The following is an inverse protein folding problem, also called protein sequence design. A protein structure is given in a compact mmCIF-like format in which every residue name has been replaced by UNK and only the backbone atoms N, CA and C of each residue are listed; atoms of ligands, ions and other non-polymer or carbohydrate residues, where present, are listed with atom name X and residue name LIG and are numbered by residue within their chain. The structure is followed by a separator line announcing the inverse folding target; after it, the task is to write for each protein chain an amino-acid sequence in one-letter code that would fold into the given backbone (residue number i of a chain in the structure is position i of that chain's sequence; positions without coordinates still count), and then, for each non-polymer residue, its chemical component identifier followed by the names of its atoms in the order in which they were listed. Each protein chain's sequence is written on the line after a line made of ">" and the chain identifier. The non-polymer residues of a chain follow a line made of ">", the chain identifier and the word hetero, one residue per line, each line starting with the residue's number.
data_IF_525142118851
#
_entry.id   IF_525142118851
#
_cell.length_a   1.000
_cell.length_b   1.000
_cell.length_c   1.000
_cell.angle_alpha   90.00
_cell.angle_beta   90.00
_cell.angle_gamma   90.00
#
_symmetry.space_group_name_H-M   'P 1'
#
loop_
_entity.id
_entity.type
_entity.pdbx_description
1 polymer ?
#
# COMPACT_ATOMS: atom_id res chain seq x y z
N UNK A 1 26.60 20.47 1.90
CA UNK A 1 25.22 20.22 1.46
C UNK A 1 24.66 19.80 2.55
N UNK A 2 22.96 19.71 2.61
CA UNK A 2 22.53 19.26 3.33
C UNK A 2 22.12 17.84 3.19
N UNK A 3 22.90 16.69 3.88
CA UNK A 3 22.66 15.84 3.55
C UNK A 3 21.18 15.28 3.38
N UNK A 4 20.65 14.77 2.49
CA UNK A 4 18.71 13.92 2.56
C UNK A 4 18.52 13.68 3.44
N UNK A 5 17.50 13.36 4.34
CA UNK A 5 17.19 12.27 5.14
C UNK A 5 17.21 11.57 4.11
N UNK A 6 17.45 10.29 5.09
CA UNK A 6 17.56 8.31 4.15
C UNK A 6 16.30 7.46 4.46
N UNK A 7 15.60 8.07 5.58
CA UNK A 7 14.20 7.70 5.69
C UNK A 7 13.32 7.98 5.39
N UNK A 8 13.14 7.08 3.64
CA UNK A 8 12.22 7.62 3.14
C UNK A 8 10.77 7.10 3.39
N UNK A 9 9.84 8.26 3.60
CA UNK A 9 8.42 7.98 4.02
C UNK A 9 7.36 7.89 3.18
N UNK A 10 7.63 8.40 1.79
CA UNK A 10 6.63 8.80 0.96
C UNK A 10 7.51 8.10 -0.58
N UNK A 11 7.60 7.35 -1.14
CA UNK A 11 7.70 7.27 -2.40
C UNK A 11 8.62 6.07 -2.24
N UNK A 12 9.59 5.92 -3.64
CA UNK A 12 10.74 4.86 -3.89
C UNK A 12 11.96 6.14 -4.34
N UNK A 13 13.29 5.86 -3.74
CA UNK A 13 14.12 6.65 -4.32
C UNK A 13 15.21 6.32 -4.33
N UNK A 14 15.28 4.97 -4.76
CA UNK A 14 16.29 4.21 -5.01
C UNK A 14 16.98 2.98 -4.08
N UNK A 15 17.65 2.24 -4.55
CA UNK A 15 18.52 0.85 -4.11
C UNK A 15 18.97 1.50 -2.92
N UNK A 16 19.61 2.44 -2.57
CA UNK A 16 20.13 3.28 -1.33
C UNK A 16 19.49 3.11 -0.35
N UNK A 17 17.97 3.86 -0.57
CA UNK A 17 16.81 4.20 0.54
C UNK A 17 16.26 3.18 0.67
N UNK A 18 16.15 1.78 0.35
CA UNK A 18 15.60 0.85 0.33
C UNK A 18 15.91 -0.74 1.27
N UNK A 19 15.41 -0.60 2.53
CA UNK A 19 16.04 -1.69 3.90
C UNK A 19 15.06 -3.01 3.49
N UNK A 20 16.60 -3.73 2.85
CA UNK A 20 16.40 -5.69 2.90
C UNK A 20 15.35 -5.84 1.83
N UNK A 21 14.46 -6.56 1.95
CA UNK A 21 13.74 -7.22 0.77
C UNK A 21 14.63 -8.21 -0.41
N UNK A 22 15.65 -8.29 -0.16
CA UNK A 22 16.27 -9.10 -1.21
C UNK A 22 16.01 -10.32 -1.68
N UNK A 23 15.55 -11.40 -0.17
CA UNK A 23 14.58 -12.38 -0.58
C UNK A 23 13.35 -12.25 -1.92
N UNK A 24 12.75 -11.06 -1.19
CA UNK A 24 11.46 -10.89 -1.83
C UNK A 24 11.79 -10.65 -3.23
N UNK A 25 12.63 -9.75 -3.37
CA UNK A 25 12.96 -8.98 -4.58
C UNK A 25 13.63 -10.13 -6.08
N UNK A 26 14.37 -10.88 -5.31
CA UNK A 26 14.84 -11.87 -5.99
C UNK A 26 13.87 -12.85 -6.82
N UNK A 27 12.90 -13.26 -5.82
CA UNK A 27 11.80 -14.20 -5.99
C UNK A 27 10.47 -13.45 -6.82
N UNK A 28 10.13 -12.41 -6.89
CA UNK A 28 9.46 -11.84 -7.64
C UNK A 28 10.45 -11.57 -9.02
N UNK A 29 11.53 -10.93 -9.48
CA UNK A 29 12.21 -11.04 -10.42
C UNK A 29 12.22 -12.53 -11.27
N UNK A 30 12.38 -13.77 -10.19
CA UNK A 30 12.63 -14.57 -10.90
C UNK A 30 11.05 -15.44 -11.13
N UNK A 31 9.74 -15.08 -11.01
CA UNK A 31 8.88 -15.42 -11.45
C UNK A 31 8.24 -14.41 -12.21
N UNK A 32 8.50 -12.88 -12.69
CA UNK A 32 8.57 -12.31 -13.86
C UNK A 32 8.50 -12.76 -15.50
N UNK A 33 10.44 -13.59 -14.90
CA UNK A 33 11.30 -13.90 -15.74
C UNK A 33 11.07 -15.04 -16.67
N UNK A 34 9.99 -15.88 -15.45
CA UNK A 34 9.79 -17.37 -15.81
C UNK A 34 8.42 -16.89 -16.30
N UNK A 35 7.81 -15.85 -16.67
CA UNK A 35 6.41 -15.97 -17.11
C UNK A 35 4.97 -15.95 -15.97
N UNK A 36 5.34 -16.19 -15.04
CA UNK A 36 4.40 -15.83 -13.64
C UNK A 36 3.81 -14.78 -13.62
N UNK A 37 2.56 -14.55 -13.45
CA UNK A 37 2.12 -12.71 -12.64
C UNK A 37 2.23 -13.26 -11.08
N UNK A 38 1.79 -12.14 -10.46
CA UNK A 38 2.16 -12.24 -9.02
C UNK A 38 1.29 -11.68 -8.05
N UNK A 39 0.81 -12.18 -7.04
CA UNK A 39 0.02 -11.32 -6.01
C UNK A 39 0.81 -10.91 -5.13
N UNK A 40 0.94 -9.91 -4.68
CA UNK A 40 1.67 -9.17 -3.67
C UNK A 40 0.61 -8.65 -2.41
N UNK A 41 1.02 -8.89 -1.37
CA UNK A 41 0.05 -8.79 0.05
C UNK A 41 0.52 -8.52 1.54
N UNK A 42 0.11 -7.66 1.97
CA UNK A 42 0.47 -7.31 3.04
C UNK A 42 -0.78 -6.45 3.73
N UNK A 43 -1.00 -6.41 5.29
CA UNK A 43 -1.50 -5.25 5.56
C UNK A 43 -0.35 -3.95 5.20
N UNK A 44 -1.68 -2.74 5.27
CA UNK A 44 -0.88 -1.07 4.67
C UNK A 44 0.56 -0.95 5.42
N UNK A 45 1.22 -0.27 5.21
CA UNK A 45 2.48 0.30 5.59
C UNK A 45 3.76 -0.74 5.74
N UNK A 46 3.29 -1.36 5.13
CA UNK A 46 4.81 -2.56 4.98
C UNK A 46 5.45 -2.70 3.94
N UNK A 47 5.20 -1.94 2.89
CA UNK A 47 6.01 -1.21 2.00
C UNK A 47 5.85 -2.02 0.41
N UNK A 48 4.53 -2.55 -0.04
CA UNK A 48 4.33 -3.32 -0.72
C UNK A 48 5.03 -2.22 -1.90
N UNK A 49 4.55 -1.05 -2.38
CA UNK A 49 4.67 0.25 -3.51
C UNK A 49 6.03 0.29 -3.31
N UNK A 50 6.54 0.22 -1.96
CA UNK A 50 8.10 0.49 -2.19
C UNK A 50 9.09 -0.99 -3.11
N UNK A 51 8.61 -1.87 -2.40
CA UNK A 51 9.13 -3.58 -3.37
C UNK A 51 8.67 -3.38 -4.49
N UNK A 52 7.72 -3.44 -4.95
CA UNK A 52 7.16 -2.98 -7.07
C UNK A 52 8.05 -2.15 -7.60
N UNK A 53 8.05 -0.75 -6.81
CA UNK A 53 9.05 0.20 -7.66
C UNK A 53 10.56 -0.31 -7.76
N UNK A 54 11.52 -1.08 -7.11
CA UNK A 54 12.27 -2.13 -6.42
C UNK A 54 12.53 -2.93 -7.23
N UNK A 55 11.80 -3.64 -7.64
CA UNK A 55 11.62 -4.74 -8.64
C UNK A 55 11.88 -3.93 -9.90
N UNK A 56 10.48 -3.27 -10.17
CA UNK A 56 10.85 -2.49 -11.65
C UNK A 56 12.15 -2.04 -12.03
N UNK A 57 12.96 -0.80 -10.80
CA UNK A 57 14.25 -0.75 -10.42
C UNK A 57 15.42 -1.35 -11.34
N UNK A 58 15.29 -3.13 -11.18
CA UNK A 58 16.08 -4.02 -11.96
C UNK A 58 15.46 -4.91 -12.90
N UNK A 59 14.75 -4.13 -13.35
CA UNK A 59 14.05 -4.49 -15.25
C UNK A 59 14.74 -3.82 -16.01
N UNK A 60 14.39 -4.22 -16.94
CA UNK A 60 15.60 -3.09 -17.82
C UNK A 60 13.95 -2.82 -19.27
N UNK A 61 13.18 -3.46 -19.11
CA UNK A 61 12.00 -3.13 -20.15
C UNK A 61 10.79 -2.16 -19.45
N UNK A 62 9.36 -2.25 -20.12
CA UNK A 62 8.67 -1.34 -19.76
C UNK A 62 7.77 -1.53 -18.52
N UNK A 63 7.98 -0.99 -17.90
CA UNK A 63 7.62 -0.90 -16.12
C UNK A 63 6.33 0.02 -16.07
N UNK A 64 5.12 -0.18 -15.73
CA UNK A 64 3.95 0.22 -15.82
C UNK A 64 3.24 0.33 -14.32
N UNK A 65 3.36 0.99 -13.54
CA UNK A 65 2.58 1.41 -11.86
C UNK A 65 1.01 2.24 -12.13
N UNK A 66 0.35 1.53 -12.02
CA UNK A 66 -1.33 2.09 -11.79
C UNK A 66 -1.74 1.34 -10.18
N UNK A 67 -2.27 2.74 -9.52
CA UNK A 67 -2.68 2.54 -8.29
C UNK A 67 -4.38 3.02 -8.59
N UNK A 68 -5.31 1.97 -8.10
CA UNK A 68 -6.82 1.86 -8.47
C UNK A 68 -7.31 2.23 -7.29
N UNK A 69 -6.78 2.98 -6.04
CA UNK A 69 -7.36 2.95 -4.66
C UNK A 69 -8.46 3.86 -4.80
N UNK A 70 -8.30 5.33 -5.55
CA UNK A 70 -9.51 5.84 -5.82
C UNK A 70 -10.41 5.60 -7.18
N UNK A 71 -10.24 4.66 -7.28
CA UNK A 71 -11.87 4.16 -8.45
C UNK A 71 -12.93 3.71 -8.25
N UNK A 72 -14.08 3.71 -8.50
CA UNK A 72 -15.44 3.28 -7.93
C UNK A 72 -16.13 2.21 -8.77
N UNK A 73 -15.85 2.30 -10.23
CA UNK A 73 -16.33 1.63 -11.22
C UNK A 73 -15.28 1.22 -12.16
N UNK A 74 -15.53 0.30 -13.17
CA UNK A 74 -15.06 0.28 -14.56
C UNK A 74 -14.60 1.06 -15.30
N UNK A 75 -15.27 2.12 -15.42
CA UNK A 75 -14.87 3.42 -16.31
C UNK A 75 -14.02 4.33 -15.60
N UNK A 76 -13.90 4.41 -14.51
CA UNK A 76 -12.65 4.91 -13.41
C UNK A 76 -11.25 4.30 -13.77
N UNK A 77 -11.37 3.04 -13.39
CA UNK A 77 -10.43 1.77 -13.56
C UNK A 77 -9.86 2.08 -14.90
N UNK A 78 -10.39 1.99 -16.21
CA UNK A 78 -9.59 2.26 -17.26
C UNK A 78 -9.57 3.59 -17.66
N UNK A 79 -9.85 4.65 -17.34
CA UNK A 79 -9.27 5.99 -17.02
C UNK A 79 -8.16 6.14 -16.65
N UNK A 80 -7.76 5.04 -15.49
CA UNK A 80 -6.46 5.52 -14.83
C UNK A 80 -5.78 4.43 -14.91
N UNK A 81 -5.78 3.75 -15.90
CA UNK A 81 -5.10 2.46 -16.05
C UNK A 81 -4.76 2.64 -17.60
N UNK A 82 -5.46 3.39 -18.18
CA UNK A 82 -4.84 3.62 -19.58
C UNK A 82 -4.19 5.15 -19.21
N UNK A 83 -4.36 5.81 -18.52
CA UNK A 83 -3.29 6.96 -18.18
C UNK A 83 -2.06 6.27 -17.97
N UNK A 84 -1.54 5.29 -16.96
CA UNK A 84 -0.63 5.26 -16.74
C UNK A 84 0.05 4.40 -17.81
N UNK A 85 -0.18 3.36 -18.79
CA UNK A 85 0.32 2.64 -19.78
C UNK A 85 0.52 3.37 -20.65
N UNK A 86 -0.32 4.87 -21.38
CA UNK A 86 0.06 5.72 -21.87
C UNK A 86 1.50 6.38 -21.53
N UNK A 87 1.41 6.56 -19.92
CA UNK A 87 2.43 7.36 -19.60
C UNK A 87 3.94 6.41 -19.76
N UNK A 88 3.95 5.44 -19.56
CA UNK A 88 5.03 4.92 -19.75
C UNK A 88 5.82 4.61 -21.16
N UNK A 89 4.84 4.86 -22.19
CA UNK A 89 5.37 5.00 -23.49
C UNK A 89 5.80 5.81 -24.06
N UNK A 90 6.32 6.84 -23.31
CA UNK A 90 6.73 8.14 -23.44
C UNK A 90 6.63 9.84 -23.20
N UNK A 91 7.13 10.45 -23.82
CA UNK A 91 6.85 12.05 -23.55
C UNK A 91 5.57 12.17 -24.32
N UNK A 92 4.18 13.20 -23.74
CA UNK A 92 3.30 13.05 -24.36
C UNK A 92 3.55 14.34 -25.92
N UNK A 93 3.30 13.84 -26.86
CA UNK A 93 3.91 14.20 -28.12
C UNK A 93 2.88 14.19 -28.43
N UNK A 94 2.16 15.47 -29.94
CA UNK A 94 1.60 15.31 -31.18
C UNK A 94 1.84 14.27 -32.06
N UNK A 95 2.87 13.62 -32.58
CA UNK A 95 3.39 12.21 -33.23
C UNK A 95 2.66 10.91 -32.40
N UNK A 96 2.99 10.81 -31.03
CA UNK A 96 2.70 9.95 -29.79
C UNK A 96 1.13 9.76 -30.02
N UNK A 97 0.17 11.00 -29.80
CA UNK A 97 -1.41 10.76 -29.99
C UNK A 97 -1.95 10.48 -30.82
N UNK A 98 -1.44 11.00 -32.70
CA UNK A 98 -1.64 10.70 -33.66
C UNK A 98 -1.50 9.18 -33.55
N UNK A 99 -0.63 9.06 -33.22
CA UNK A 99 -0.38 6.87 -33.54
C UNK A 99 -1.22 6.09 -32.80
N UNK A 100 -1.57 6.71 -31.34
CA UNK A 100 -2.27 6.16 -30.41
C UNK A 100 -3.86 6.22 -31.16
N UNK A 101 -4.00 7.53 -31.46
CA UNK A 101 -4.95 7.95 -31.97
C UNK A 101 -5.95 6.84 -33.28
N UNK A 102 -4.58 6.25 -34.01
CA UNK A 102 -4.72 5.23 -34.92
C UNK A 102 -5.27 3.97 -34.78
N UNK A 103 -4.92 3.75 -33.38
CA UNK A 103 -4.87 2.35 -32.76
C UNK A 103 -6.60 2.42 -31.91
N UNK A 104 -7.02 3.55 -31.36
CA UNK A 104 -7.85 3.45 -30.59
C UNK A 104 -8.97 4.27 -31.24
N UNK A 105 -10.33 3.48 -31.43
CA UNK A 105 -11.58 4.04 -31.54
C UNK A 105 -12.83 4.46 -30.78
N UNK A 106 -12.82 3.76 -29.88
CA UNK A 106 -13.88 3.76 -29.18
C UNK A 106 -13.26 4.55 -27.92
N UNK A 107 -12.37 5.50 -28.02
CA UNK A 107 -11.78 6.04 -27.02
C UNK A 107 -10.51 7.17 -27.85
N UNK A 108 -10.23 8.42 -27.15
CA UNK A 108 -9.65 9.58 -27.46
C UNK A 108 -8.53 9.39 -27.08
N UNK A 109 -7.31 9.32 -27.13
CA UNK A 109 -5.93 10.19 -26.52
C UNK A 109 -5.85 11.15 -26.58
N UNK A 110 -6.21 12.30 -25.49
CA UNK A 110 -6.11 13.93 -25.13
C UNK A 110 -4.89 14.06 -24.28
N UNK A 111 -4.01 15.37 -25.24
CA UNK A 111 -3.30 15.90 -24.04
C UNK A 111 -3.98 17.00 -23.22
N UNK A 112 -3.93 16.81 -22.18
CA UNK A 112 -4.41 17.42 -20.93
C UNK A 112 -3.15 17.87 -19.87
N UNK A 113 -3.30 19.13 -19.01
CA UNK A 113 -2.24 18.73 -18.16
C UNK A 113 -2.74 18.64 -16.64
N UNK A 114 -1.51 17.96 -15.95
CA UNK A 114 -1.83 17.34 -14.93
C UNK A 114 -1.94 18.55 -13.54
N UNK A 115 -3.08 18.53 -13.05
CA UNK A 115 -3.70 19.28 -12.27
C UNK A 115 -2.49 19.76 -11.17
N UNK A 116 -1.76 18.67 -10.48
CA UNK A 116 -1.11 18.47 -9.12
C UNK A 116 0.59 19.32 -9.89
N UNK A 117 0.78 18.43 -11.10
CA UNK A 117 2.07 18.34 -11.31
C UNK A 117 2.54 19.84 -12.54
N UNK A 118 1.46 20.26 -13.15
CA UNK A 118 1.24 20.81 -14.06
C UNK A 118 2.46 20.68 -15.56
N UNK A 119 2.34 19.26 -15.48
CA UNK A 119 2.91 18.49 -16.67
C UNK A 119 1.82 18.19 -18.04
N UNK A 120 2.17 18.23 -18.92
CA UNK A 120 1.10 17.32 -19.80
C UNK A 120 1.18 15.96 -19.52
N UNK A 121 0.08 15.31 -19.70
CA UNK A 121 -0.41 13.79 -19.40
C UNK A 121 -1.02 13.29 -20.90
N UNK A 122 -1.05 12.48 -21.09
CA UNK A 122 -2.13 11.54 -21.94
C UNK A 122 -3.44 11.06 -21.26
N UNK A 123 -4.60 11.94 -21.48
CA UNK A 123 -6.16 10.77 -20.71
C UNK A 123 -6.71 10.59 -21.96
N UNK A 124 -7.67 9.63 -21.63
CA UNK A 124 -8.55 8.97 -22.33
C UNK A 124 -9.86 9.63 -22.53
N UNK A 125 -10.42 10.16 -23.50
CA UNK A 125 -11.99 10.58 -23.21
C UNK A 125 -12.50 9.12 -24.31
N UNK A 126 -13.43 9.12 -23.64
CA UNK A 126 -14.23 7.97 -23.65
C UNK A 126 -15.90 8.29 -23.21
N UNK A 127 -16.87 8.04 -23.69
CA UNK A 127 -18.29 7.73 -23.06
C UNK A 127 -18.48 6.27 -22.13
N UNK A 128 -19.15 7.02 -21.10
CA UNK A 128 -19.34 5.58 -19.48
C UNK A 128 -19.41 4.12 -20.31
N UNK A 129 -20.83 4.17 -21.28
CA UNK A 129 -21.04 2.95 -22.24
C UNK A 129 -19.80 2.21 -22.83
N UNK A 130 -18.81 3.23 -23.41
CA UNK A 130 -17.80 2.17 -24.02
C UNK A 130 -16.43 1.52 -23.23
N UNK A 131 -16.62 1.69 -21.57
CA UNK A 131 -15.37 1.08 -21.37
C UNK A 131 -15.45 0.24 -21.45
N UNK A 132 -15.64 -1.33 -21.45
CA UNK A 132 -15.56 -2.06 -21.75
C UNK A 132 -14.52 -2.23 -23.07
N UNK A 133 -15.06 -1.46 -24.06
CA UNK A 133 -14.61 -1.59 -25.51
C UNK A 133 -13.08 -0.80 -25.39
N UNK A 134 -13.05 0.71 -24.63
CA UNK A 134 -11.90 1.22 -24.04
C UNK A 134 -10.92 0.23 -23.74
N UNK A 135 -11.03 -0.62 -22.61
CA UNK A 135 -10.58 -2.10 -21.98
C UNK A 135 -9.94 -2.69 -22.93
N UNK A 136 -10.63 -3.40 -23.92
CA UNK A 136 -10.60 -3.77 -24.93
C UNK A 136 -9.28 -3.35 -25.82
N UNK A 137 -9.13 -1.96 -26.04
CA UNK A 137 -8.56 -1.93 -27.31
C UNK A 137 -6.99 -1.16 -26.44
N UNK A 138 -7.16 -0.87 -25.33
CA UNK A 138 -5.79 -0.92 -24.33
C UNK A 138 -5.05 -2.18 -24.44
N UNK A 139 -6.11 -3.27 -23.86
CA UNK A 139 -4.99 -4.32 -23.80
C UNK A 139 -4.54 -4.95 -25.61
N UNK A 140 -5.34 -4.55 -26.28
CA UNK A 140 -5.08 -4.60 -27.72
C UNK A 140 -3.77 -4.14 -27.95
N UNK A 141 -3.65 -2.80 -27.65
CA UNK A 141 -2.18 -2.80 -27.62
C UNK A 141 -1.36 -2.84 -26.53
N UNK A 142 -1.53 -3.43 -25.65
CA UNK A 142 -0.32 -3.95 -25.08
C UNK A 142 0.62 -5.04 -25.18
N UNK A 143 -1.06 -5.78 -25.93
CA UNK A 143 -0.34 -7.38 -26.84
C UNK A 143 0.18 -6.77 -28.19
N UNK A 144 0.17 -5.58 -28.82
CA UNK A 144 1.06 -5.09 -30.14
C UNK A 144 2.30 -4.64 -29.18
N UNK A 145 2.71 -4.40 -28.27
CA UNK A 145 4.14 -4.32 -27.77
C UNK A 145 4.88 -5.68 -27.92
N UNK A 146 5.94 -5.22 -28.91
CA UNK A 146 7.14 -6.56 -28.80
C UNK A 146 7.47 -6.81 -27.47
N UNK A 147 8.43 -5.76 -26.99
CA UNK A 147 9.27 -6.30 -25.83
C UNK A 147 8.32 -6.43 -24.53
N UNK A 148 8.91 -7.47 -23.96
CA UNK A 148 8.18 -7.51 -22.44
C UNK A 148 7.65 -6.52 -21.48
N UNK A 149 6.91 -6.24 -21.04
CA UNK A 149 5.70 -5.45 -20.36
C UNK A 149 5.95 -6.18 -19.05
N UNK A 150 5.98 -5.29 -17.96
CA UNK A 150 5.40 -5.53 -16.36
C UNK A 150 4.99 -4.38 -15.97
N UNK A 151 3.53 -4.80 -15.73
CA UNK A 151 1.98 -3.64 -14.71
C UNK A 151 1.84 -4.04 -13.97
N UNK A 152 2.14 -3.76 -12.62
CA UNK A 152 1.59 -3.83 -11.60
C UNK A 152 0.59 -2.83 -11.22
N UNK A 153 -0.48 -3.26 -10.31
CA UNK A 153 -2.23 -2.76 -10.53
C UNK A 153 -1.54 -2.64 -8.31
N UNK A 154 -1.37 -1.63 -8.11
CA UNK A 154 -1.94 -1.74 -6.65
C UNK A 154 -3.41 -1.63 -6.41
N UNK A 155 -3.57 -2.11 -5.44
CA UNK A 155 -4.59 -1.60 -4.35
C UNK A 155 -6.03 -2.59 -5.49
N UNK A 156 -5.85 -3.59 -6.19
CA UNK A 156 -6.45 -4.67 -6.77
C UNK A 156 -7.73 -4.72 -6.32
N UNK A 157 -8.15 -4.93 -4.73
CA UNK A 157 -9.36 -5.47 -3.91
C UNK A 157 -10.24 -4.41 -4.55
N UNK A 158 -9.73 -3.52 -5.06
CA UNK A 158 -10.99 -2.27 -5.26
C UNK A 158 -11.91 -2.71 -6.00
N UNK A 159 -11.27 -3.58 -7.28
CA UNK A 159 -12.09 -4.22 -8.41
C UNK A 159 -13.22 -5.25 -7.80
N UNK A 160 -13.26 -5.43 -6.53
CA UNK A 160 -14.46 -6.66 -6.00
C UNK A 160 -15.44 -5.63 -5.26
N UNK A 161 -14.93 -3.83 -5.38
CA UNK A 161 -16.05 -3.19 -4.79
C UNK A 161 -17.28 -2.84 -5.51
N UNK A 162 -16.58 -2.74 -7.27
CA UNK A 162 -16.99 -1.85 -8.51
C UNK A 162 -18.91 -2.57 -8.48
N UNK A 163 -19.68 -1.60 -8.46
CA UNK A 163 -21.18 -2.47 -8.96
C UNK A 163 -21.18 -2.88 -10.50
N UNK A 164 -20.24 -3.11 -11.23
CA UNK A 164 -20.61 -3.81 -12.68
C UNK A 164 -20.23 -5.23 -12.34
N UNK A 165 -20.97 -5.75 -12.29
CA UNK A 165 -20.91 -7.29 -12.01
C UNK A 165 -19.89 -8.13 -13.18
N UNK A 166 -19.06 -8.82 -12.33
CA UNK A 166 -17.49 -9.52 -13.65
C UNK A 166 -16.70 -8.58 -14.63
N UNK A 167 -16.23 -7.84 -13.67
CA UNK A 167 -15.01 -6.74 -13.89
C UNK A 167 -13.74 -8.14 -13.70
N UNK A 168 -14.11 -9.12 -12.70
CA UNK A 168 -12.78 -9.71 -12.67
C UNK A 168 -12.55 -10.35 -13.41
N UNK A 169 -13.59 -11.14 -14.05
CA UNK A 169 -13.72 -12.18 -15.17
C UNK A 169 -12.69 -11.84 -16.27
N UNK A 170 -13.71 -10.06 -16.42
CA UNK A 170 -13.48 -9.62 -18.02
C UNK A 170 -11.86 -9.16 -17.74
N UNK A 171 -11.21 -8.48 -16.55
CA UNK A 171 -9.99 -8.34 -16.98
C UNK A 171 -9.27 -9.77 -16.90
N UNK A 172 -9.82 -11.12 -15.96
CA UNK A 172 -9.36 -12.16 -16.47
C UNK A 172 -8.89 -12.66 -17.77
N UNK A 173 -9.85 -12.45 -18.35
CA UNK A 173 -9.93 -12.73 -20.36
C UNK A 173 -8.72 -12.32 -20.88
N UNK A 174 -8.79 -10.82 -20.45
CA UNK A 174 -8.16 -9.97 -21.17
C UNK A 174 -6.58 -10.30 -20.92
N UNK A 175 -6.40 -10.81 -19.59
CA UNK A 175 -4.75 -10.48 -19.08
C UNK A 175 -4.21 -12.62 -19.43
N UNK A 176 -5.22 -13.09 -19.44
CA UNK A 176 -4.61 -14.53 -20.08
C UNK A 176 -4.70 -14.46 -21.40
N UNK A 177 -4.72 -13.60 -22.22
CA UNK A 177 -4.07 -13.96 -23.53
C UNK A 177 -2.84 -12.84 -23.84
N UNK A 178 -2.35 -12.43 -22.76
CA UNK A 178 -1.08 -11.58 -23.02
C UNK A 178 0.35 -12.40 -22.88
N UNK A 179 1.01 -12.65 -24.30
CA UNK A 179 2.25 -13.80 -24.09
C UNK A 179 3.56 -12.71 -23.56
N UNK A 180 3.47 -11.51 -23.48
CA UNK A 180 4.64 -10.23 -23.50
C UNK A 180 4.24 -9.16 -22.14
N UNK A 181 3.53 -9.81 -21.41
CA UNK A 181 3.41 -8.57 -20.05
C UNK A 181 2.28 -9.82 -19.21
N UNK A 182 3.80 -9.22 -18.08
CA UNK A 182 3.39 -9.66 -16.53
C UNK A 182 2.76 -9.09 -15.72
N UNK A 183 2.34 -9.15 -14.68
CA UNK A 183 0.92 -8.75 -13.79
C UNK A 183 1.64 -8.78 -12.52
N UNK A 184 1.75 -7.88 -11.56
CA UNK A 184 2.04 -7.88 -9.97
C UNK A 184 0.82 -6.92 -9.65
N UNK A 185 -0.16 -7.97 -9.09
CA UNK A 185 -1.36 -7.70 -8.58
C UNK A 185 -1.13 -7.16 -6.85
N UNK A 186 -1.69 -5.94 -6.37
CA UNK A 186 -0.71 -5.34 -5.12
C UNK A 186 -2.15 -5.31 -4.53
N UNK A 187 -2.25 -5.42 -3.06
CA UNK A 187 -3.41 -5.02 -1.70
C UNK A 187 -2.94 -5.02 -1.22
N UNK A 188 -3.76 -4.38 -0.05
CA UNK A 188 -3.51 -3.79 1.42
C UNK A 188 -4.84 -4.94 2.30
N UNK A 189 -5.69 -4.99 1.44
CA UNK A 189 -6.86 -5.61 2.45
C UNK A 189 -6.76 -7.52 1.77
N UNK A 190 -5.63 -7.73 2.77
CA UNK A 190 -5.17 -9.06 2.73
C UNK A 190 -6.15 -10.41 2.68
N UNK A 191 -7.11 -10.21 3.40
CA UNK A 191 -8.32 -11.31 3.40
C UNK A 191 -9.28 -11.18 1.73
N UNK A 192 -9.54 -10.20 1.44
CA UNK A 192 -10.17 -9.79 0.00
C UNK A 192 -9.04 -10.42 -1.29
N UNK A 193 -7.75 -9.84 -1.04
CA UNK A 193 -6.72 -10.35 -2.21
C UNK A 193 -6.66 -11.90 -1.51
N UNK A 194 -7.01 -12.67 -0.67
CA UNK A 194 -6.99 -13.68 -0.73
C UNK A 194 -7.58 -14.55 -1.43
N UNK A 195 -9.20 -14.09 -0.77
CA UNK A 195 -10.62 -14.42 -1.22
C UNK A 195 -10.27 -14.46 -3.12
N UNK A 196 -9.91 -13.17 -3.80
CA UNK A 196 -9.96 -13.41 -5.25
C UNK A 196 -9.33 -14.31 -5.84
N UNK A 197 -8.07 -14.36 -5.37
CA UNK A 197 -6.77 -15.23 -6.11
C UNK A 197 -7.21 -16.87 -4.88
N UNK A 198 -7.36 -16.93 -4.10
CA UNK A 198 -6.81 -18.57 -3.17
C UNK A 198 -8.93 -19.22 -3.60
N UNK A 199 -10.04 -18.15 -3.41
CA UNK A 199 -10.95 -18.85 -3.96
C UNK A 199 -11.26 -19.66 -5.32
N UNK A 200 -11.67 -21.16 -5.20
CA UNK A 200 -11.86 -21.74 -6.62
C UNK A 200 -13.20 -21.24 -7.52
N UNK A 201 -14.10 -20.72 -6.41
CA UNK A 201 -15.03 -19.41 -7.64
C UNK A 201 -14.78 -18.35 -7.75
N UNK A 202 -13.87 -18.33 -7.88
CA UNK A 202 -13.17 -16.43 -8.33
C UNK A 202 -12.41 -16.50 -9.85
N UNK A 203 -12.27 -15.60 -10.27
CA UNK A 203 -11.91 -15.71 -11.75
C UNK A 203 -10.46 -15.55 -11.71
N UNK A 204 -10.02 -15.34 -10.92
CA UNK A 204 -8.28 -15.49 -10.49
C UNK A 204 -8.09 -16.33 -9.74
N UNK A 205 -8.63 -17.34 -9.55
CA UNK A 205 -8.34 -18.80 -8.82
C UNK A 205 -6.99 -19.42 -9.62
N UNK A 206 -5.67 -19.48 -8.73
CA UNK A 206 -4.73 -20.12 -8.94
C UNK A 206 -3.65 -19.57 -10.11
N UNK A 207 -4.38 -18.51 -10.51
CA UNK A 207 -3.59 -17.50 -11.84
C UNK A 207 -2.45 -16.84 -11.67
N UNK A 208 -1.91 -16.74 -10.27
CA UNK A 208 -0.61 -16.13 -9.61
C UNK A 208 0.19 -16.61 -8.77
N UNK A 209 1.43 -16.16 -8.64
CA UNK A 209 2.13 -16.58 -7.69
C UNK A 209 1.75 -15.76 -6.24
N UNK A 210 1.89 -16.31 -5.17
CA UNK A 210 1.86 -15.41 -4.01
C UNK A 210 2.85 -15.20 -2.95
N UNK A 211 3.06 -13.81 -2.97
CA UNK A 211 4.11 -13.01 -2.03
C UNK A 211 3.21 -12.32 -0.88
N UNK A 212 3.40 -12.70 0.19
CA UNK A 212 3.38 -12.12 1.28
C UNK A 212 4.42 -11.15 1.35
N UNK A 213 4.21 -10.08 2.36
CA UNK A 213 5.52 -9.22 3.19
C UNK A 213 4.97 -9.75 4.41
N UNK A 214 6.21 -9.54 5.19
CA UNK A 214 6.30 -9.51 6.40
C UNK A 214 6.89 -7.94 6.81
N UNK A 215 6.98 -8.30 8.13
CA UNK A 215 7.99 -7.65 9.34
C UNK A 215 9.29 -7.43 8.76
N UNK A 216 10.20 -6.40 8.35
CA UNK A 216 11.62 -6.41 8.08
C UNK A 216 12.20 -6.86 9.12
N UNK A 217 13.27 -8.05 9.59
CA UNK A 217 13.65 -8.06 10.86
C UNK A 217 14.35 -7.31 11.41
N UNK A 218 13.94 -7.29 12.85
CA UNK A 218 14.99 -6.49 13.90
C UNK A 218 16.29 -5.69 13.43
N UNK A 219 16.94 -7.02 13.38
CA UNK A 219 18.92 -7.17 13.11
C UNK A 219 19.23 -6.30 11.46
N UNK A 220 18.26 -6.30 10.58
CA UNK A 220 18.87 -5.82 9.37
C UNK A 220 18.26 -4.41 9.25
N UNK A 221 17.38 -4.17 9.89
CA UNK A 221 16.66 -2.97 9.86
C UNK A 221 17.76 -1.88 11.22
N UNK A 222 18.00 -2.74 11.89
CA UNK A 222 18.78 -2.01 12.78
C UNK A 222 20.25 -1.57 11.92
N UNK A 223 20.60 -2.68 11.32
CA UNK A 223 22.24 -2.49 9.72
C UNK A 223 21.98 -1.26 8.85
N UNK A 224 20.99 -1.23 8.48
CA UNK A 224 20.08 -0.35 7.40
C UNK A 224 20.10 1.25 8.10
N UNK A 225 19.81 1.12 9.57
CA UNK A 225 19.49 2.25 10.18
C UNK A 225 20.45 3.14 10.96
N UNK A 226 21.52 2.04 11.45
CA UNK A 226 22.74 2.32 11.67
C UNK A 226 24.28 3.07 10.82
N UNK A 227 23.54 2.44 9.83
CA UNK A 227 24.86 3.01 8.74
C UNK A 227 24.50 4.71 8.36
N UNK A 228 23.15 4.88 8.48
CA UNK A 228 22.64 6.56 7.76
C UNK A 228 23.40 7.04 9.23
N UNK A 229 23.12 6.77 10.28
CA UNK A 229 23.41 7.66 11.66
C UNK A 229 25.00 7.57 11.78
N UNK A 230 25.89 6.71 11.84
CA UNK A 230 27.09 6.13 11.93
C UNK A 230 27.63 7.66 10.86
N UNK A 231 27.00 7.48 9.37
CA UNK A 231 27.46 8.65 8.48
C UNK A 231 27.36 10.22 9.14
N UNK A 232 26.78 10.60 9.97
CA UNK A 232 25.99 11.90 10.50
C UNK A 232 26.60 11.88 11.75
N UNK A 233 27.60 10.49 12.50
CA UNK A 233 28.20 10.96 13.74
C UNK A 233 27.24 10.92 14.58
N UNK A 234 25.53 10.19 14.45
CA UNK A 234 24.65 10.29 16.05
C UNK A 234 25.01 8.24 16.11
N UNK A 235 25.11 7.85 17.46
CA UNK A 235 25.30 6.94 17.99
C UNK A 235 23.83 6.65 18.29
N UNK A 236 23.65 4.94 17.59
CA UNK A 236 22.42 4.36 17.46
C UNK A 236 22.40 2.95 18.81
N UNK A 237 22.09 3.23 19.98
CA UNK A 237 22.41 1.64 20.37
C UNK A 237 20.95 0.62 19.84
N UNK A 238 21.47 -0.60 19.86
CA UNK A 238 20.95 -1.79 19.26
C UNK A 238 19.89 -1.54 20.18
N UNK A 239 19.81 -2.12 21.50
CA UNK A 239 18.54 -2.06 22.72
C UNK A 239 17.43 -0.76 22.33
N UNK A 240 18.43 0.49 21.97
CA UNK A 240 17.19 1.33 21.77
C UNK A 240 16.20 1.37 20.26
N UNK A 241 16.74 0.80 19.08
CA UNK A 241 16.29 0.50 18.01
C UNK A 241 15.60 -1.01 18.21
N UNK A 242 15.59 -2.01 19.15
CA UNK A 242 14.95 -2.59 19.29
C UNK A 242 13.45 -2.19 20.01
N UNK A 243 13.87 -1.32 20.99
CA UNK A 243 12.38 -0.52 22.02
C UNK A 243 11.75 0.20 20.80
N UNK A 244 12.43 1.06 19.77
CA UNK A 244 11.31 1.85 18.87
C UNK A 244 10.67 0.56 17.90
N UNK A 245 11.84 -0.53 17.31
CA UNK A 245 11.33 -1.24 16.22
C UNK A 245 9.92 -1.92 16.98
N UNK A 246 9.74 -2.62 18.36
CA UNK A 246 8.68 -2.98 19.39
C UNK A 246 7.70 -2.42 19.43
N UNK A 247 8.02 -1.06 19.63
CA UNK A 247 6.72 0.61 20.10
C UNK A 247 5.46 0.05 18.77
N UNK A 248 6.44 0.06 17.47
CA UNK A 248 5.52 0.23 16.22
C UNK A 248 4.80 -1.31 15.75
N UNK A 249 5.14 -2.62 15.86
CA UNK A 249 5.06 -3.88 16.00
C UNK A 249 6.33 -3.89 14.27
N UNK A 250 7.06 -3.44 14.64
CA UNK A 250 8.02 -3.92 13.20
C UNK A 250 7.31 -3.05 12.27
N UNK A 251 6.02 -2.30 11.67
CA UNK A 251 5.63 -1.94 10.41
C UNK A 251 6.41 -0.68 9.88
N UNK A 252 7.17 -1.46 8.79
CA UNK A 252 7.93 -0.28 8.14
C UNK A 252 7.93 1.09 7.65
N UNK A 253 6.69 1.62 7.26
CA UNK A 253 5.74 3.13 7.38
C UNK A 253 6.51 4.00 9.07
N UNK A 254 6.00 2.80 9.84
CA UNK A 254 6.41 3.50 11.32
C UNK A 254 7.54 3.89 12.12
N UNK A 255 7.90 2.74 11.55
CA UNK A 255 9.46 2.69 11.80
C UNK A 255 10.50 3.87 11.52
N UNK A 256 10.18 3.61 10.08
CA UNK A 256 11.03 4.60 8.79
C UNK A 256 10.08 5.78 9.50
N UNK A 257 8.68 6.63 9.79
CA UNK A 257 8.88 7.80 10.57
C UNK A 257 9.67 8.27 11.57
N UNK A 258 9.61 7.06 12.70
CA UNK A 258 10.50 7.91 13.88
C UNK A 258 11.95 7.82 13.44
N UNK A 259 12.18 6.98 12.56
CA UNK A 259 13.59 7.09 12.30
C UNK A 259 14.07 8.57 11.65
N UNK A 260 13.17 8.81 10.39
CA UNK A 260 13.10 9.71 10.01
C UNK A 260 13.15 10.96 10.74
N UNK A 261 11.85 11.14 12.00
CA UNK A 261 12.18 12.07 13.04
C UNK A 261 13.38 12.29 13.98
N UNK A 262 13.98 11.50 14.62
CA UNK A 262 15.09 11.36 15.16
C UNK A 262 16.26 11.20 14.34
N UNK A 263 16.38 11.63 12.84
CA UNK A 263 17.49 12.29 11.82
C UNK A 263 17.12 13.62 11.66
N UNK A 264 16.10 14.27 11.74
CA UNK A 264 15.86 15.67 11.48
C UNK A 264 16.30 16.51 13.29
N UNK A 265 16.37 15.67 14.13
CA UNK A 265 16.16 16.17 15.56
C UNK A 265 17.54 16.19 16.19
N UNK A 266 18.09 15.24 14.89
CA UNK A 266 19.85 15.01 15.00
C UNK A 266 20.50 15.17 16.59
N UNK A 267 20.13 14.15 17.80
CA UNK A 267 20.30 14.00 18.85
C UNK A 267 21.74 13.51 19.24
N UNK A 268 22.52 13.54 19.81
CA UNK A 268 24.43 13.23 20.19
C UNK A 268 24.52 11.14 20.04
N UNK A 269 23.04 10.52 21.05
CA UNK A 269 23.25 9.80 21.56
C UNK A 269 21.28 9.70 21.03
N UNK A 270 20.80 8.72 20.37
CA UNK A 270 19.40 7.67 20.15
C UNK A 270 19.37 7.11 21.72
N UNK A 271 18.83 7.90 22.49
CA UNK A 271 17.93 7.30 23.79
C UNK A 271 16.22 7.07 23.84
N UNK A 272 16.12 6.23 24.78
CA UNK A 272 14.68 5.71 25.25
C UNK A 272 13.54 7.49 25.15
N UNK A 273 14.66 8.57 25.44
CA UNK A 273 13.86 9.68 25.76
C UNK A 273 13.81 10.48 24.42
N UNK A 274 14.99 10.92 23.59
CA UNK A 274 14.62 10.70 22.01
C UNK A 274 13.66 10.03 21.04
N UNK A 275 13.56 8.73 21.59
CA UNK A 275 12.83 8.08 20.87
C UNK A 275 11.39 8.68 21.45
N UNK A 276 11.25 8.73 22.33
CA UNK A 276 9.76 8.97 22.93
C UNK A 276 9.62 10.61 22.57
N UNK A 277 10.72 11.71 22.20
CA UNK A 277 10.21 12.85 22.01
C UNK A 277 9.83 12.74 20.48
N UNK A 278 10.50 12.13 19.29
CA UNK A 278 10.34 12.05 17.90
C UNK A 278 8.67 11.42 17.81
N UNK A 279 8.55 10.30 18.78
CA UNK A 279 7.13 9.73 18.47
C UNK A 279 6.10 10.88 18.83
N UNK A 280 6.22 11.49 19.97
CA UNK A 280 5.34 12.66 20.73
C UNK A 280 5.40 13.99 19.28
N UNK A 281 6.82 14.39 18.71
CA UNK A 281 6.27 15.35 17.40
C UNK A 281 5.53 14.83 16.20
N UNK A 282 5.69 13.35 15.90
CA UNK A 282 4.70 12.77 14.85
C UNK A 282 3.39 12.43 15.54
N UNK A 283 3.04 12.38 16.86
CA UNK A 283 1.59 12.84 17.48
C UNK A 283 0.88 14.01 17.43
N UNK A 284 1.31 14.71 17.83
CA UNK A 284 1.10 16.17 18.02
C UNK A 284 0.90 17.17 16.91
N UNK A 285 1.82 16.51 15.47
CA UNK A 285 1.57 16.99 14.38
C UNK A 285 -0.12 16.20 13.70
N UNK A 286 -0.27 15.23 14.63
CA UNK A 286 -1.65 14.37 13.63
C UNK A 286 -2.56 14.54 14.67
N UNK A 287 -2.50 15.18 15.76
CA UNK A 287 -3.19 15.00 16.98
C UNK A 287 -4.85 15.66 16.23
N UNK A 288 -4.93 17.05 15.76
CA UNK A 288 -6.21 17.24 15.15
C UNK A 288 -7.06 16.14 14.25
N UNK A 289 -6.32 15.47 13.28
CA UNK A 289 -6.61 14.15 12.78
C UNK A 289 -7.39 13.22 13.53
N UNK A 290 -6.67 13.04 14.61
CA UNK A 290 -7.20 12.24 15.32
C UNK A 290 -8.22 12.19 16.20
N UNK A 291 -7.80 13.29 17.00
CA UNK A 291 -9.31 14.00 17.59
C UNK A 291 -10.57 14.29 16.64
N UNK A 292 -10.61 14.29 15.17
CA UNK A 292 -11.41 14.47 14.41
C UNK A 292 -11.62 12.92 14.06
N UNK A 293 -11.60 12.10 13.61
CA UNK A 293 -11.53 10.45 13.44
C UNK A 293 -12.38 10.28 14.89
N UNK A 294 -11.63 10.24 16.31
CA UNK A 294 -12.21 9.99 17.24
C UNK A 294 -14.05 10.30 17.71
N UNK A 295 -14.10 11.63 17.32
CA UNK A 295 -15.18 12.40 17.59
C UNK A 295 -16.25 11.83 16.88
N UNK A 296 -16.11 11.41 15.61
CA UNK A 296 -17.17 10.93 14.33
C UNK A 296 -17.33 9.65 15.09
N UNK A 297 -16.74 8.52 15.75
CA UNK A 297 -17.19 7.88 16.54
C UNK A 297 -18.56 7.77 17.61
N UNK A 298 -19.44 6.76 17.74
CA UNK A 298 -20.14 6.54 19.00
C UNK A 298 -19.34 6.48 20.10
N UNK A 299 -20.12 6.38 21.20
CA UNK A 299 -19.61 6.22 22.60
C UNK A 299 -19.33 5.09 22.51
N UNK A 300 -19.77 4.27 22.56
CA UNK A 300 -19.58 2.50 22.59
C UNK A 300 -18.41 2.52 21.83
N UNK A 301 -18.50 2.80 20.29
CA UNK A 301 -16.85 2.88 19.71
C UNK A 301 -15.40 3.10 19.95
N UNK A 302 -16.25 4.71 20.43
CA UNK A 302 -14.57 5.23 21.55
C UNK A 302 -14.37 4.07 22.54
N UNK A 303 -15.40 3.71 23.38
CA UNK A 303 -14.52 3.24 24.75
C UNK A 303 -14.15 1.67 24.09
N UNK A 304 -14.35 0.92 23.04
CA UNK A 304 -14.23 -0.03 22.69
C UNK A 304 -12.62 -0.03 21.63
N UNK A 305 -11.96 1.44 20.93
CA UNK A 305 -11.29 1.52 20.69
C UNK A 305 -10.15 2.02 21.33
N UNK A 306 -10.29 2.60 22.38
CA UNK A 306 -9.73 3.00 23.24
C UNK A 306 -9.41 1.75 24.50
N UNK A 307 -10.12 0.65 24.80
CA UNK A 307 -9.93 -0.32 25.28
C UNK A 307 -8.62 -1.66 24.29
N UNK A 308 -8.64 -1.28 22.99
CA UNK A 308 -7.81 -2.33 22.13
C UNK A 308 -6.40 -1.50 22.59
N UNK A 309 -6.46 -0.17 22.12
CA UNK A 309 -5.42 0.85 22.49
C UNK A 309 -4.58 0.75 23.48
N UNK A 310 -5.54 0.43 24.63
CA UNK A 310 -4.66 0.25 25.86
C UNK A 310 -4.15 -0.73 25.97
N UNK A 311 -4.74 -1.85 25.90
CA UNK A 311 -4.32 -3.61 25.68
C UNK A 311 -3.16 -4.15 24.52
N UNK A 312 -2.95 -2.64 23.45
CA UNK A 312 -2.07 -3.12 22.44
C UNK A 312 -2.43 -4.28 21.35
N UNK A 313 -3.17 -5.39 22.16
CA UNK A 313 -3.34 -7.04 21.31
C UNK A 313 -4.50 -7.02 22.42
N UNK A 314 -5.43 -7.64 21.60
CA UNK A 314 -6.69 -8.01 22.38
C UNK A 314 -7.46 -9.59 21.12
N UNK A 315 -7.27 -10.60 21.86
CA UNK A 315 -7.17 -11.97 21.77
C UNK A 315 -8.86 -12.04 22.00
N UNK A 316 -9.73 -11.75 23.44
CA UNK A 316 -10.66 -11.73 23.33
C UNK A 316 -11.70 -10.55 23.61
N UNK A 317 -11.40 -9.90 23.06
CA UNK A 317 -12.21 -8.51 23.31
C UNK A 317 -14.28 -8.54 23.65
N UNK A 318 -14.59 -9.82 23.66
CA UNK A 318 -16.51 -10.19 24.07
C UNK A 318 -16.05 -10.88 25.23
N UNK A 319 -14.66 -11.21 25.92
CA UNK A 319 -14.53 -11.69 27.55
C UNK A 319 -15.43 -11.05 28.58
N UNK A 320 -15.76 -11.47 29.23
CA UNK A 320 -16.36 -10.69 30.17
C UNK A 320 -15.53 -10.15 31.16
N UNK A 321 -14.31 -10.79 31.55
CA UNK A 321 -12.60 -9.80 31.85
C UNK A 321 -12.59 -8.93 30.83
N UNK A 322 -12.55 -8.53 30.02
CA UNK A 322 -12.37 -7.26 29.08
C UNK A 322 -13.34 -6.73 29.44
N UNK A 323 -14.92 -6.98 29.12
CA UNK A 323 -15.86 -6.35 29.16
C UNK A 323 -16.05 -5.54 30.32
N UNK A 324 -16.11 -6.23 31.61
CA UNK A 324 -15.94 -5.71 32.77
C UNK A 324 -14.78 -4.17 33.03
N UNK A 325 -13.42 -4.71 32.83
CA UNK A 325 -12.47 -3.54 33.30
C UNK A 325 -12.49 -2.76 31.84
N UNK A 326 -13.30 -2.67 30.78
CA UNK A 326 -13.45 -1.38 30.22
C UNK A 326 -15.29 -0.63 30.15
N UNK A 327 -15.93 -1.10 30.66
CA UNK A 327 -17.04 -0.61 31.21
C UNK A 327 -18.06 -1.01 30.40
N UNK A 328 -17.56 -2.00 29.12
CA UNK A 328 -18.24 -2.42 27.73
C UNK A 328 -19.50 -3.16 28.20
N UNK A 329 -20.76 -2.41 28.09
CA UNK A 329 -22.07 -3.11 29.04
C UNK A 329 -22.77 -4.76 28.69
N UNK A 330 -22.69 -4.67 27.11
CA UNK A 330 -23.17 -6.18 26.99
C UNK A 330 -22.31 -6.30 25.56
N UNK A 331 -21.57 -7.90 25.47
CA UNK A 331 -21.19 -8.43 24.24
C UNK A 331 -21.59 -8.49 23.33
N UNK A 332 -23.06 -8.51 23.16
CA UNK A 332 -23.75 -8.28 21.92
C UNK A 332 -22.88 -6.61 21.50
N UNK A 333 -23.17 -5.65 22.39
CA UNK A 333 -23.17 -4.25 21.81
C UNK A 333 -21.18 -3.94 21.44
N UNK A 334 -20.52 -4.92 22.04
CA UNK A 334 -19.02 -4.99 21.68
C UNK A 334 -18.85 -5.17 20.26
N UNK A 335 -19.54 -6.52 20.18
CA UNK A 335 -19.32 -7.29 18.89
C UNK A 335 -20.01 -6.17 17.83
N UNK A 336 -21.14 -5.83 17.83
CA UNK A 336 -21.31 -4.33 17.02
C UNK A 336 -20.63 -3.35 16.53
N UNK A 337 -19.83 -3.00 17.76
CA UNK A 337 -19.13 -1.53 17.54
C UNK A 337 -17.78 -2.42 17.19
N UNK A 338 -16.80 -3.74 17.14
CA UNK A 338 -16.03 -4.40 16.96
C UNK A 338 -16.35 -4.01 14.72
N UNK A 339 -17.22 -4.61 14.87
CA UNK A 339 -17.46 -4.86 13.27
C UNK A 339 -17.64 -3.66 12.91
N UNK A 340 -18.33 -2.77 13.08
CA UNK A 340 -18.06 -1.13 12.75
C UNK A 340 -16.66 -0.64 12.56
N UNK A 341 -15.96 -1.00 13.59
CA UNK A 341 -14.68 -0.43 13.57
C UNK A 341 -13.68 -1.15 12.54
N UNK A 342 -13.91 -2.31 12.65
CA UNK A 342 -13.07 -3.44 11.46
C UNK A 342 -13.62 -2.84 9.80
N UNK A 343 -15.00 -2.58 9.99
CA UNK A 343 -15.54 -2.00 8.46
C UNK A 343 -15.17 -0.64 8.08
N UNK A 344 -14.80 0.25 8.77
CA UNK A 344 -13.67 1.54 8.80
C UNK A 344 -12.60 0.76 8.93
N UNK A 345 -11.68 0.54 9.41
CA UNK A 345 -10.58 0.26 8.92
C UNK A 345 -9.68 0.79 10.08
N UNK A 346 -10.75 1.06 11.62
CA UNK A 346 -9.84 1.53 12.85
C UNK A 346 -8.93 0.36 13.49
N UNK A 347 -9.68 -0.81 13.37
CA UNK A 347 -9.20 -2.10 13.89
C UNK A 347 -8.72 -2.81 12.77
N UNK A 348 -7.51 -4.11 12.92
CA UNK A 348 -7.37 -5.09 12.33
C UNK A 348 -7.31 -6.01 13.01
N UNK A 349 -7.27 -7.50 12.70
CA UNK A 349 -7.16 -8.68 13.16
C UNK A 349 -5.77 -9.44 12.54
N UNK A 350 -5.03 -9.98 13.24
CA UNK A 350 -3.49 -11.16 12.70
C UNK A 350 -4.04 -12.29 13.54
N UNK A 351 -3.03 -13.09 13.12
CA UNK A 351 -2.71 -14.45 14.29
C UNK A 351 -2.57 -13.68 15.62
N UNK A 352 -2.28 -12.69 15.98
CA UNK A 352 -2.14 -12.45 17.84
C UNK A 352 -3.24 -12.07 18.37
N UNK A 353 -4.25 -11.23 17.41
CA UNK A 353 -5.58 -10.70 17.66
C UNK A 353 -5.21 -9.45 17.10
N UNK A 354 -6.77 -8.43 18.03
CA UNK A 354 -7.12 -7.29 17.62
C UNK A 354 -6.35 -6.03 17.81
N UNK A 355 -6.12 -5.38 16.91
CA UNK A 355 -5.01 -4.07 17.50
C UNK A 355 -5.57 -2.80 16.81
N UNK A 356 -5.34 -1.75 17.15
CA UNK A 356 -5.52 -0.27 15.97
C UNK A 356 -4.75 -0.47 14.86
N UNK A 357 -5.80 -0.42 13.97
CA UNK A 357 -4.63 -0.31 12.85
C UNK A 357 -3.89 0.45 12.66
N UNK A 358 -4.05 2.41 12.84
CA UNK A 358 -2.76 2.72 12.54
C UNK A 358 -1.91 2.65 13.96
N UNK A 359 -0.63 2.32 14.06
CA UNK A 359 0.06 2.62 15.54
C UNK A 359 0.20 4.13 15.96
N UNK A 360 0.23 4.89 15.78
CA UNK A 360 0.73 6.07 16.01
C UNK A 360 -0.61 6.47 16.51
N UNK A 361 -1.93 6.67 15.99
CA UNK A 361 -3.30 6.57 16.71
C UNK A 361 -3.59 5.72 18.12
N UNK A 362 -3.03 4.86 17.70
CA UNK A 362 -3.10 3.67 18.60
C UNK A 362 -2.01 4.11 20.43
N UNK A 363 -1.10 4.84 20.09
CA UNK A 363 -0.19 5.37 21.04
C UNK A 363 -1.24 6.82 21.56
N UNK A 364 -1.46 7.46 20.87
CA UNK A 364 -2.73 8.57 21.10
C UNK A 364 -4.00 8.46 22.17
N UNK A 365 -4.67 7.40 21.51
CA UNK A 365 -5.69 6.48 22.17
C UNK A 365 -5.33 6.19 23.66
N UNK A 366 -4.29 5.14 23.86
CA UNK A 366 -4.19 5.19 24.76
C UNK A 366 -3.44 5.64 25.82
N UNK A 367 -3.45 7.11 25.65
CA UNK A 367 -2.77 8.39 26.58
C UNK A 367 -4.10 8.77 26.96
N UNK A 368 -5.89 9.18 26.16
CA UNK A 368 -6.56 9.44 26.87
C UNK A 368 -7.60 8.41 27.51
#
# INVERSE_FOLDING_TARGET
>A
MKTKNPFVTIGYQGSEYFCDRELETKKMLDYLKNGWNITLFSPRRMGKTGLIHHVFHHLKDTCIYTDIYSTSNLNDFVAVFGKSVFSAIGTPTAKLVKRLTSFFRSCRPVITVDEKSGMPEIKLDFAPTQAEQALQEIFDFLKSIETDCYIAIDEFQQVSEYPEKNVEALLRTHIQNLANVRFIFAGSKSHLIEEMFLNAKRPFYQSTRMVSLYEIPSRSYYEFAKRFFDEIRISLPESEFENLYNLVDGQTWYVQSILNQLYMDRPKVIDSHSVMRALNTIIEENSYTYQRFFSMLTGNQRMMLRAVAKERIVAQPTSSRFLTRYGLKTGSSAMRSLNSLFENEYLYKDQRGIMVYDRFFGVWLARL
#
